data_IF_288142095132
#
_entry.id   IF_288142095132
#
_cell.length_a   1.000
_cell.length_b   1.000
_cell.length_c   1.000
_cell.angle_alpha   90.00
_cell.angle_beta   90.00
_cell.angle_gamma   90.00
#
_symmetry.space_group_name_H-M   'P 1'
#
loop_
_entity.id
_entity.type
_entity.pdbx_description
1 polymer ?
#
# COMPACT_ATOMS: atom_id res chain seq x y z
N UNK A 1 23.30 20.96 -3.62
CA UNK A 1 22.65 20.12 -2.47
C UNK A 1 21.04 21.12 -2.35
N UNK A 2 20.33 20.70 -2.86
CA UNK A 2 18.94 21.12 -3.08
C UNK A 2 18.85 20.90 -1.75
N UNK A 3 17.38 22.33 -0.99
CA UNK A 3 16.98 22.19 0.02
C UNK A 3 15.83 20.85 0.21
N UNK A 4 15.63 20.27 1.45
CA UNK A 4 14.39 19.07 1.75
C UNK A 4 13.15 19.94 1.62
N UNK A 5 13.44 21.56 1.39
CA UNK A 5 12.00 21.97 0.82
C UNK A 5 11.52 21.99 -0.42
N UNK A 6 12.76 22.41 -1.11
CA UNK A 6 12.87 22.86 -2.59
C UNK A 6 12.31 21.10 -3.13
N UNK A 7 12.72 20.39 -2.47
CA UNK A 7 12.34 19.03 -3.16
C UNK A 7 11.25 18.70 -3.10
N UNK A 8 9.89 19.25 -1.50
CA UNK A 8 8.98 19.03 -1.49
C UNK A 8 8.39 19.42 -2.74
N UNK A 9 8.38 20.92 -2.70
CA UNK A 9 7.61 22.30 -3.58
C UNK A 9 7.67 21.40 -4.89
N UNK A 10 8.93 21.21 -5.33
CA UNK A 10 9.17 20.54 -6.58
C UNK A 10 8.48 19.37 -6.97
N UNK A 11 8.38 18.32 -5.62
CA UNK A 11 7.92 16.81 -6.41
C UNK A 11 6.24 17.43 -6.56
N UNK A 12 5.81 18.37 -5.37
CA UNK A 12 4.20 18.93 -5.30
C UNK A 12 4.14 19.15 -7.01
N UNK A 13 4.71 20.05 -7.68
CA UNK A 13 4.34 20.65 -8.52
C UNK A 13 4.73 19.72 -9.63
N UNK A 14 5.33 18.95 -9.69
CA UNK A 14 5.27 17.86 -10.74
C UNK A 14 3.86 17.10 -11.16
N UNK A 15 3.23 16.96 -9.95
CA UNK A 15 2.02 16.27 -9.80
C UNK A 15 1.22 16.81 -10.68
N UNK A 16 1.38 18.23 -10.68
CA UNK A 16 0.39 19.41 -11.33
C UNK A 16 0.79 19.76 -12.79
N UNK A 17 1.89 19.07 -13.41
CA UNK A 17 2.50 19.52 -14.92
C UNK A 17 1.43 18.82 -16.07
N UNK A 18 0.47 19.30 -16.70
CA UNK A 18 -0.37 18.58 -17.17
C UNK A 18 0.40 17.48 -18.72
N UNK A 19 0.08 16.64 -18.64
CA UNK A 19 0.22 15.59 -19.70
C UNK A 19 1.37 14.77 -18.95
N UNK A 20 1.92 14.82 -17.82
CA UNK A 20 2.66 14.21 -17.25
C UNK A 20 1.72 13.47 -16.02
N UNK A 21 1.83 12.14 -15.93
CA UNK A 21 1.12 11.14 -15.29
C UNK A 21 2.15 10.60 -13.86
N UNK A 22 1.70 9.46 -13.11
CA UNK A 22 2.48 9.36 -12.00
C UNK A 22 3.78 8.86 -12.45
N UNK A 23 3.50 7.39 -13.69
CA UNK A 23 4.55 6.64 -14.84
C UNK A 23 5.74 7.86 -14.67
N UNK A 24 5.01 8.97 -15.93
CA UNK A 24 6.10 10.09 -16.49
C UNK A 24 6.31 10.79 -15.39
N UNK A 25 5.83 10.92 -14.46
CA UNK A 25 6.62 11.67 -13.46
C UNK A 25 7.57 10.84 -12.18
N UNK A 26 7.62 9.67 -12.14
CA UNK A 26 8.22 8.29 -11.27
C UNK A 26 9.71 8.63 -12.51
N UNK A 27 9.45 7.96 -14.15
CA UNK A 27 10.57 7.87 -14.54
C UNK A 27 11.18 8.94 -14.71
N UNK A 28 10.81 10.41 -14.85
CA UNK A 28 11.56 11.53 -15.32
C UNK A 28 12.27 11.81 -13.45
N UNK A 29 12.17 11.38 -12.42
CA UNK A 29 12.59 11.51 -10.71
C UNK A 29 13.58 10.47 -10.76
N UNK A 30 13.31 9.09 -11.52
CA UNK A 30 14.16 8.27 -11.60
C UNK A 30 15.70 8.75 -12.83
N UNK A 31 15.39 8.85 -13.69
CA UNK A 31 16.17 9.45 -15.06
C UNK A 31 16.94 10.75 -14.66
N UNK A 32 16.63 11.80 -13.60
CA UNK A 32 17.35 12.79 -13.66
C UNK A 32 17.55 13.00 -11.65
N UNK A 33 17.48 11.79 -10.82
CA UNK A 33 17.51 11.55 -9.37
C UNK A 33 16.98 12.81 -8.70
N UNK A 34 15.95 13.79 -8.64
CA UNK A 34 15.05 14.38 -7.70
C UNK A 34 13.92 15.10 -8.86
N UNK A 35 13.24 15.75 -7.91
CA UNK A 35 12.22 16.88 -8.56
C UNK A 35 12.47 18.00 -9.38
N UNK A 36 13.76 18.93 -8.51
CA UNK A 36 13.91 19.64 -8.51
C UNK A 36 14.70 19.86 -10.15
N UNK A 37 15.61 18.94 -10.30
CA UNK A 37 16.76 18.57 -11.54
C UNK A 37 15.74 18.18 -12.71
N UNK A 38 14.12 17.90 -12.07
CA UNK A 38 13.32 17.65 -13.51
C UNK A 38 13.15 18.99 -14.22
N UNK A 39 13.23 20.27 -13.03
CA UNK A 39 12.19 21.05 -13.82
C UNK A 39 13.70 22.31 -13.94
N UNK A 40 14.88 22.27 -13.22
CA UNK A 40 16.13 22.78 -13.47
C UNK A 40 16.93 22.50 -15.15
N UNK A 41 16.74 21.35 -15.05
CA UNK A 41 17.96 20.36 -16.07
C UNK A 41 17.06 20.34 -17.43
N UNK A 42 15.70 20.80 -17.61
CA UNK A 42 14.65 20.29 -18.23
C UNK A 42 14.81 20.36 -20.15
N UNK A 43 15.95 21.59 -20.20
CA UNK A 43 16.72 21.50 -21.61
C UNK A 43 18.16 20.03 -21.75
N UNK A 44 18.32 19.52 -20.64
CA UNK A 44 18.96 18.18 -20.91
C UNK A 44 18.33 16.87 -21.01
N UNK A 45 17.05 16.83 -20.89
CA UNK A 45 15.92 15.85 -20.81
C UNK A 45 16.20 15.08 -22.33
N UNK A 46 16.06 15.80 -23.24
CA UNK A 46 16.92 15.52 -24.58
C UNK A 46 17.84 14.70 -24.59
N UNK A 47 18.79 15.25 -24.04
CA UNK A 47 20.25 14.14 -24.24
C UNK A 47 20.33 12.99 -22.96
N UNK A 48 19.26 13.27 -22.21
CA UNK A 48 19.57 11.92 -20.77
C UNK A 48 18.40 11.22 -21.04
N UNK A 49 17.24 11.46 -21.54
CA UNK A 49 15.85 10.83 -21.71
C UNK A 49 15.60 11.30 -23.12
N UNK A 50 15.83 10.16 -23.91
CA UNK A 50 15.62 10.63 -25.59
C UNK A 50 14.50 10.09 -25.63
N UNK A 51 13.84 9.39 -24.62
CA UNK A 51 12.35 8.58 -24.85
C UNK A 51 11.44 9.63 -24.70
N UNK A 52 11.40 10.47 -23.50
CA UNK A 52 10.89 11.84 -23.39
C UNK A 52 10.07 12.77 -24.57
N UNK A 53 9.00 12.49 -24.90
CA UNK A 53 8.55 13.62 -25.55
C UNK A 53 8.52 15.19 -25.62
N UNK A 54 8.66 15.77 -26.63
CA UNK A 54 9.07 17.33 -27.01
C UNK A 54 8.09 18.26 -25.51
N UNK A 55 6.72 17.51 -26.04
CA UNK A 55 5.59 17.90 -25.74
C UNK A 55 5.65 18.17 -23.73
N UNK A 56 6.11 16.63 -23.48
CA UNK A 56 6.54 16.81 -21.85
C UNK A 56 7.30 17.84 -21.29
N UNK A 57 8.55 18.28 -21.86
CA UNK A 57 9.90 19.23 -21.59
C UNK A 57 8.70 20.47 -22.44
N UNK A 58 8.22 21.11 -22.56
CA UNK A 58 7.76 22.01 -22.82
C UNK A 58 6.70 22.35 -21.90
N UNK A 59 6.10 21.20 -21.27
CA UNK A 59 5.35 21.12 -20.45
C UNK A 59 5.42 21.59 -18.72
N UNK A 60 6.70 20.64 -18.72
CA UNK A 60 7.91 21.39 -17.41
C UNK A 60 7.67 22.69 -17.00
N UNK A 61 7.46 23.42 -18.06
CA UNK A 61 7.65 25.57 -18.41
C UNK A 61 6.47 25.63 -17.81
N UNK A 62 6.27 25.41 -16.27
CA UNK A 62 4.66 25.84 -15.60
C UNK A 62 4.59 26.56 -14.40
N UNK A 63 4.93 27.82 -14.56
CA UNK A 63 5.42 28.35 -13.16
C UNK A 63 4.38 28.30 -12.28
N UNK A 64 2.64 28.46 -12.82
CA UNK A 64 1.54 28.08 -12.32
C UNK A 64 1.20 26.91 -11.37
N UNK A 65 2.16 25.72 -11.61
CA UNK A 65 2.91 24.64 -10.72
C UNK A 65 3.39 24.79 -9.75
N UNK A 66 4.58 25.40 -10.03
CA UNK A 66 5.66 25.82 -8.94
C UNK A 66 4.39 26.92 -7.86
N UNK A 67 4.27 27.55 -8.66
CA UNK A 67 3.12 28.64 -7.47
C UNK A 67 2.31 28.08 -6.75
N UNK A 68 1.75 27.36 -7.26
CA UNK A 68 0.64 26.45 -6.50
C UNK A 68 1.04 25.65 -5.47
N UNK A 69 2.46 24.96 -6.28
CA UNK A 69 3.24 24.28 -5.04
C UNK A 69 3.53 24.41 -3.52
N UNK A 70 3.70 26.01 -4.03
CA UNK A 70 4.12 26.74 -3.03
C UNK A 70 3.49 26.86 -1.80
N UNK A 71 2.10 27.51 -2.26
CA UNK A 71 0.92 27.46 -1.36
C UNK A 71 0.24 26.05 -1.04
N UNK A 72 0.04 25.22 -1.46
CA UNK A 72 0.53 23.56 -0.93
C UNK A 72 1.03 23.56 0.34
N UNK A 73 2.33 24.06 -0.03
CA UNK A 73 3.42 23.63 1.16
C UNK A 73 3.26 24.29 2.22
N UNK A 74 3.10 25.17 2.33
CA UNK A 74 2.32 26.55 3.35
C UNK A 74 1.10 25.57 4.05
N UNK A 75 0.25 25.35 3.39
CA UNK A 75 -1.30 25.11 3.97
C UNK A 75 -0.32 23.56 4.69
N UNK A 76 0.49 22.67 4.09
CA UNK A 76 0.62 21.19 4.64
C UNK A 76 1.55 21.52 5.86
N UNK A 77 2.50 22.73 5.89
CA UNK A 77 3.17 23.22 7.05
C UNK A 77 2.38 23.90 8.55
N UNK A 78 1.38 24.39 7.73
CA UNK A 78 0.58 25.13 8.72
C UNK A 78 -0.35 24.24 9.80
N UNK A 79 -0.64 22.89 9.07
CA UNK A 79 -1.85 22.28 9.53
C UNK A 79 -0.72 20.64 10.02
N UNK A 80 0.47 21.02 9.91
CA UNK A 80 1.49 19.52 10.31
C UNK A 80 0.83 18.73 10.07
N UNK A 81 1.12 18.40 8.47
CA UNK A 81 0.84 17.26 7.23
C UNK A 81 2.08 17.14 6.90
N UNK A 82 2.66 15.73 6.81
CA UNK A 82 3.79 15.16 6.56
C UNK A 82 3.38 14.71 4.89
N UNK A 83 4.66 15.49 4.19
CA UNK A 83 4.62 15.52 2.80
C UNK A 83 5.88 14.30 2.68
N UNK A 84 5.31 13.50 1.99
CA UNK A 84 6.24 12.18 1.60
C UNK A 84 6.64 12.28 0.21
N UNK A 85 7.44 12.02 0.18
CA UNK A 85 8.15 11.95 -1.63
C UNK A 85 8.42 10.93 -1.48
N UNK A 86 8.30 10.37 -3.30
CA UNK A 86 8.91 9.05 -3.62
C UNK A 86 9.85 8.22 -3.01
N UNK A 87 11.07 9.09 -2.62
CA UNK A 87 12.52 8.61 -2.19
C UNK A 87 12.29 8.59 -0.60
N UNK A 88 11.58 9.31 0.52
CA UNK A 88 11.18 9.18 1.51
C UNK A 88 11.50 7.80 2.23
N UNK A 89 11.92 7.43 3.08
CA UNK A 89 12.20 6.32 4.41
C UNK A 89 10.71 5.83 4.13
N UNK A 90 9.98 7.18 5.27
CA UNK A 90 8.38 7.10 5.55
C UNK A 90 7.52 6.78 4.70
N UNK A 91 7.76 7.19 3.20
CA UNK A 91 6.88 6.11 1.79
C UNK A 91 6.37 5.24 2.21
N UNK A 92 5.13 4.93 1.96
CA UNK A 92 4.98 3.59 1.63
C UNK A 92 5.20 2.51 1.32
N UNK A 93 6.78 1.77 1.72
CA UNK A 93 7.87 1.18 0.53
C UNK A 93 6.57 -0.13 -0.19
N UNK A 94 5.54 -1.00 -0.20
CA UNK A 94 4.79 -1.83 -0.64
C UNK A 94 4.46 -1.04 -1.81
N UNK A 95 3.71 0.87 -1.90
CA UNK A 95 3.07 1.14 -3.23
C UNK A 95 5.02 1.51 -3.77
N UNK A 96 5.81 1.96 -3.24
CA UNK A 96 6.57 1.98 -4.02
C UNK A 96 7.18 1.49 -5.43
N UNK A 97 6.66 0.28 -4.93
CA UNK A 97 6.61 -0.64 -5.77
C UNK A 97 5.74 -1.34 -6.66
N UNK A 98 4.60 -0.25 -6.90
CA UNK A 98 3.16 -0.25 -7.77
C UNK A 98 4.10 0.62 -8.86
N UNK A 99 3.69 0.24 -10.11
CA UNK A 99 4.43 1.18 -11.60
C UNK A 99 3.79 2.71 -11.13
N UNK A 100 2.51 2.89 -10.41
CA UNK A 100 1.83 3.91 -10.71
C UNK A 100 1.44 4.55 -9.58
N UNK A 101 2.98 4.65 -8.56
CA UNK A 101 2.91 4.87 -7.30
C UNK A 101 2.46 6.32 -7.36
N UNK A 102 2.44 7.13 -6.55
CA UNK A 102 2.09 8.80 -6.69
C UNK A 102 3.81 8.98 -6.15
N UNK A 103 3.81 10.42 -6.89
CA UNK A 103 5.57 10.57 -6.45
C UNK A 103 5.26 12.02 -5.25
N UNK A 104 4.11 11.63 -4.82
CA UNK A 104 3.92 12.31 -3.37
C UNK A 104 2.90 12.02 -2.60
N UNK A 105 2.85 11.89 -1.51
CA UNK A 105 1.93 11.45 -0.43
C UNK A 105 1.70 12.66 0.70
N UNK A 106 0.33 13.05 1.10
CA UNK A 106 0.31 14.03 2.26
C UNK A 106 -0.07 13.32 3.65
N UNK A 107 0.38 12.53 4.52
CA UNK A 107 -0.11 12.08 5.68
C UNK A 107 -0.31 12.86 6.72
N UNK A 108 -1.84 12.72 7.66
CA UNK A 108 -1.60 13.31 9.07
C UNK A 108 -2.07 12.14 9.69
N UNK A 109 -1.52 11.54 10.56
CA UNK A 109 -1.69 10.58 11.69
C UNK A 109 -0.25 10.44 12.73
N UNK A 110 -0.28 9.13 13.55
CA UNK A 110 0.78 8.76 13.90
C UNK A 110 1.24 7.46 13.49
N UNK A 111 0.27 6.59 12.49
CA UNK A 111 0.95 5.08 12.26
C UNK A 111 1.98 5.20 11.63
N UNK A 112 2.61 4.21 11.61
CA UNK A 112 3.73 3.67 10.70
C UNK A 112 3.52 3.35 8.85
N UNK A 113 3.39 3.46 8.03
CA UNK A 113 3.07 3.26 6.85
C UNK A 113 3.87 2.41 6.68
N UNK A 114 5.03 1.47 7.27
CA UNK A 114 5.81 0.89 6.90
C UNK A 114 5.99 -0.54 7.85
N UNK A 115 4.27 -0.17 8.64
CA UNK A 115 4.53 -1.62 9.78
C UNK A 115 4.29 -2.89 9.12
N UNK A 116 4.89 -4.07 9.66
CA UNK A 116 5.21 -5.49 9.18
C UNK A 116 4.06 -6.03 8.70
N UNK A 117 2.79 -5.85 9.08
CA UNK A 117 1.83 -6.45 8.40
C UNK A 117 0.86 -5.52 8.53
N UNK A 118 0.28 -4.95 7.04
CA UNK A 118 -0.89 -4.18 6.91
C UNK A 118 -1.90 -4.66 5.46
N UNK A 119 -3.34 -4.94 6.13
CA UNK A 119 -4.33 -5.41 5.14
C UNK A 119 -5.22 -4.09 4.95
N UNK A 120 -5.79 -4.65 3.73
CA UNK A 120 -7.06 -2.99 3.40
C UNK A 120 -8.40 -3.83 3.70
N UNK A 121 -9.53 -3.82 4.34
CA UNK A 121 -10.79 -4.02 4.05
C UNK A 121 -11.65 -2.98 3.68
N UNK A 122 -12.51 -3.94 2.29
CA UNK A 122 -12.91 -3.20 1.18
C UNK A 122 -14.51 -3.62 1.05
N UNK A 123 -15.16 -3.18 0.66
CA UNK A 123 -16.60 -3.45 0.65
C UNK A 123 -18.07 -2.83 -0.56
N UNK A 124 -19.08 -3.05 -0.16
CA UNK A 124 -20.16 -2.24 -0.87
C UNK A 124 -20.27 -0.92 0.42
N UNK A 125 -20.90 0.11 -0.21
CA UNK A 125 -21.02 1.41 0.84
C UNK A 125 -22.52 1.17 1.23
N UNK A 126 -23.12 0.11 0.99
CA UNK A 126 -24.52 -0.19 1.35
C UNK A 126 -24.26 -1.39 2.30
N UNK A 127 -23.54 -1.21 3.23
CA UNK A 127 -23.35 -3.03 4.52
C UNK A 127 -24.68 -3.25 4.79
N UNK A 128 -24.48 -4.53 4.77
CA UNK A 128 -25.54 -5.45 5.29
C UNK A 128 -25.55 -6.25 7.31
N UNK A 129 -26.30 -6.26 7.60
CA UNK A 129 -26.33 -6.65 9.31
C UNK A 129 -25.05 -7.74 9.20
N UNK A 130 -24.75 -8.84 8.32
CA UNK A 130 -23.62 -9.60 7.63
C UNK A 130 -22.36 -8.84 7.78
N UNK A 131 -22.54 -8.29 6.74
CA UNK A 131 -21.29 -7.69 6.60
C UNK A 131 -20.31 -6.67 7.60
N UNK A 132 -21.33 -5.65 8.54
CA UNK A 132 -20.85 -5.34 9.86
C UNK A 132 -20.47 -6.29 10.64
N UNK A 133 -21.01 -7.56 10.88
CA UNK A 133 -20.81 -8.43 11.92
C UNK A 133 -19.39 -9.19 11.78
N UNK A 134 -19.61 -9.22 10.09
CA UNK A 134 -18.20 -9.76 10.01
C UNK A 134 -16.49 -9.04 9.93
N UNK A 135 -17.29 -7.17 9.97
CA UNK A 135 -15.90 -6.25 10.11
C UNK A 135 -16.08 -6.37 11.74
N UNK A 136 -16.98 -6.83 12.52
CA UNK A 136 -16.66 -6.28 14.12
C UNK A 136 -15.58 -8.14 14.61
N UNK A 137 -16.29 -9.21 14.38
CA UNK A 137 -15.70 -10.30 14.61
C UNK A 137 -14.30 -10.55 14.08
N UNK A 138 -14.33 -10.20 12.98
CA UNK A 138 -13.03 -10.49 11.74
C UNK A 138 -12.04 -9.59 13.16
N UNK A 139 -12.30 -8.09 13.16
CA UNK A 139 -10.80 -7.46 13.75
C UNK A 139 -11.06 -7.38 14.96
N UNK A 140 -12.06 -7.57 15.72
CA UNK A 140 -11.44 -8.08 17.50
C UNK A 140 -11.10 -9.39 17.32
N UNK A 141 -11.21 -10.81 16.29
CA UNK A 141 -10.35 -11.82 16.62
C UNK A 141 -8.71 -11.30 15.61
N UNK A 142 -8.60 -10.79 14.68
CA UNK A 142 -7.86 -10.53 14.33
C UNK A 142 -6.31 -9.67 15.58
N UNK A 143 -7.11 -8.89 16.11
CA UNK A 143 -5.93 -8.34 17.28
C UNK A 143 -5.89 -9.24 18.34
N UNK A 144 -6.65 -10.39 18.77
CA UNK A 144 -6.12 -11.64 19.70
C UNK A 144 -4.48 -12.08 18.95
N UNK A 145 -4.95 -12.03 17.60
CA UNK A 145 -3.62 -12.97 16.72
C UNK A 145 -2.39 -11.92 16.38
N UNK A 146 -2.61 -10.91 16.16
CA UNK A 146 -1.67 -9.77 15.24
C UNK A 146 -2.19 -8.56 15.63
N UNK A 147 -1.85 -8.16 17.27
CA UNK A 147 -1.93 -6.46 18.12
C UNK A 147 -1.51 -5.72 17.07
N UNK A 148 -0.28 -5.51 16.20
CA UNK A 148 -0.18 -4.29 15.66
C UNK A 148 -0.28 -4.76 14.35
N UNK A 149 -1.54 -5.18 13.55
CA UNK A 149 -1.40 -4.91 12.35
C UNK A 149 -2.20 -3.71 11.81
N UNK A 150 -1.78 -2.90 10.64
CA UNK A 150 -2.51 -1.93 10.51
C UNK A 150 -3.64 -2.05 9.65
N UNK A 151 -4.59 -1.14 9.53
CA UNK A 151 -5.95 -1.85 8.69
C UNK A 151 -6.16 -0.47 8.15
N UNK A 152 -6.17 -0.87 6.65
CA UNK A 152 -6.19 0.40 5.78
C UNK A 152 -7.36 0.39 4.94
N UNK A 153 -8.25 1.74 4.98
CA UNK A 153 -9.51 1.38 3.75
C UNK A 153 -9.68 2.91 3.76
N UNK A 154 -10.92 3.55 2.96
CA UNK A 154 -11.19 4.39 2.02
C UNK A 154 -12.00 5.71 2.71
N UNK A 155 -12.40 5.32 4.19
CA UNK A 155 -13.41 5.95 4.96
C UNK A 155 -14.48 6.13 3.89
N UNK A 156 -14.86 5.48 2.81
CA UNK A 156 -16.17 5.82 2.33
C UNK A 156 -17.84 4.60 3.30
N UNK A 157 -18.58 5.16 2.87
CA UNK A 157 -20.23 4.11 3.52
C UNK A 157 -19.52 2.93 3.97
N UNK A 158 -20.45 1.91 4.01
CA UNK A 158 -20.70 1.01 4.53
C UNK A 158 -19.55 0.22 5.31
N UNK A 159 -18.94 -0.65 4.11
CA UNK A 159 -17.74 -1.58 4.90
C UNK A 159 -16.65 -0.58 5.08
N UNK A 160 -16.00 0.14 4.34
CA UNK A 160 -14.92 1.51 5.04
C UNK A 160 -14.79 1.55 6.12
N UNK A 161 -16.13 2.40 6.34
CA UNK A 161 -16.21 3.17 7.78
C UNK A 161 -16.70 1.91 8.98
N UNK A 162 -17.10 0.77 8.63
CA UNK A 162 -17.04 -0.04 9.62
C UNK A 162 -15.81 -0.33 10.13
N UNK A 163 -15.00 -1.15 8.70
CA UNK A 163 -13.55 -1.20 9.48
C UNK A 163 -12.76 -0.81 10.40
N UNK A 164 -12.97 1.03 9.75
CA UNK A 164 -12.58 1.91 10.48
C UNK A 164 -12.82 2.03 12.41
N UNK A 165 -14.01 1.98 11.96
CA UNK A 165 -14.77 1.98 13.73
C UNK A 165 -14.03 0.69 14.35
N UNK A 166 -14.04 0.01 13.87
CA UNK A 166 -14.12 -1.58 14.66
C UNK A 166 -12.67 -1.69 14.45
N UNK A 167 -11.80 -1.13 14.04
CA UNK A 167 -10.19 -1.26 14.16
C UNK A 167 -9.87 -0.41 15.54
N UNK A 168 -10.61 0.70 15.77
CA UNK A 168 -10.00 1.75 16.61
C UNK A 168 -11.37 1.41 17.93
N UNK A 169 -12.05 0.63 17.96
CA UNK A 169 -12.80 0.22 19.03
C UNK A 169 -11.62 -1.20 19.88
N UNK A 170 -11.07 -1.99 18.58
CA UNK A 170 -10.03 -3.01 18.99
C UNK A 170 -8.67 -2.41 19.12
N UNK A 171 -8.71 -1.06 19.55
CA UNK A 171 -7.03 -0.83 19.00
C UNK A 171 -6.43 -0.79 18.37
N UNK A 172 -6.60 -1.24 16.90
CA UNK A 172 -6.06 -1.57 15.64
C UNK A 172 -5.57 -0.17 15.58
N UNK A 173 -4.56 0.17 14.97
CA UNK A 173 -4.19 1.29 14.19
C UNK A 173 -4.83 1.33 12.71
N UNK A 174 -5.72 2.42 12.20
CA UNK A 174 -6.17 2.64 11.29
C UNK A 174 -5.80 4.01 10.09
N UNK A 175 -5.62 3.35 8.82
CA UNK A 175 -5.47 4.46 8.06
C UNK A 175 -6.24 4.51 7.05
N UNK A 176 -6.91 5.58 6.66
CA UNK A 176 -7.94 6.42 5.69
C UNK A 176 -7.39 6.98 4.63
N UNK A 177 -7.38 5.74 3.73
CA UNK A 177 -7.18 7.18 2.11
C UNK A 177 -7.83 7.47 1.93
N UNK A 178 -7.83 8.74 1.71
CA UNK A 178 -8.75 9.87 1.04
C UNK A 178 -8.97 10.04 -0.47
N UNK A 179 -10.05 10.15 -1.07
CA UNK A 179 -10.08 10.81 -2.27
C UNK A 179 -10.12 12.45 -2.56
N UNK A 180 -9.61 12.90 -1.97
CA UNK A 180 -9.53 14.54 -1.83
C UNK A 180 -8.67 15.16 -1.13
N UNK A 181 -8.13 16.48 -1.10
CA UNK A 181 -7.30 17.08 -0.23
C UNK A 181 -7.66 17.09 1.99
N UNK A 182 -6.60 17.22 1.92
CA UNK A 182 -6.66 16.75 3.87
C UNK A 182 -7.33 18.44 4.30
N UNK A 183 -7.74 19.68 3.67
CA UNK A 183 -8.62 20.56 3.97
C UNK A 183 -10.09 20.15 4.00
N UNK A 184 -10.63 18.95 4.43
CA UNK A 184 -12.14 18.61 4.00
C UNK A 184 -12.04 16.88 4.71
N UNK A 185 -13.69 17.25 4.87
CA UNK A 185 -13.95 15.49 5.41
C UNK A 185 -15.15 14.96 4.24
N UNK A 186 -14.63 13.77 3.70
CA UNK A 186 -15.60 13.60 3.02
C UNK A 186 -15.81 12.11 3.31
N UNK A 187 -17.23 11.39 3.34
CA UNK A 187 -18.50 11.98 3.85
C UNK A 187 -18.02 13.23 4.95
N UNK A 188 -18.96 14.09 5.22
CA UNK A 188 -18.62 14.50 6.59
C UNK A 188 -19.44 13.73 7.89
N UNK A 189 -20.48 13.06 7.83
CA UNK A 189 -20.65 11.98 8.95
C UNK A 189 -19.54 11.37 9.25
N UNK A 190 -18.49 11.14 8.79
CA UNK A 190 -17.62 10.12 9.06
C UNK A 190 -16.31 11.03 10.05
N UNK A 191 -16.49 12.40 10.36
CA UNK A 191 -15.62 13.40 11.00
C UNK A 191 -15.01 13.04 11.67
N UNK A 192 -15.93 12.43 12.89
CA UNK A 192 -15.76 11.84 14.34
C UNK A 192 -14.94 10.69 14.15
N UNK A 193 -15.32 10.18 13.30
CA UNK A 193 -14.07 9.00 13.04
C UNK A 193 -12.46 8.95 12.50
N UNK A 194 -12.61 9.81 11.18
CA UNK A 194 -11.72 10.57 10.78
C UNK A 194 -10.60 11.37 11.68
N UNK A 195 -11.43 12.50 13.06
CA UNK A 195 -10.51 12.70 14.34
C UNK A 195 -9.94 11.49 15.62
N UNK A 196 -10.73 10.28 15.19
CA UNK A 196 -10.04 9.64 15.90
C UNK A 196 -9.40 8.91 15.66
N UNK A 197 -9.25 8.24 14.12
CA UNK A 197 -7.87 7.91 13.26
C UNK A 197 -6.60 9.12 13.53
N UNK A 198 -6.31 10.15 13.51
CA UNK A 198 -5.70 10.90 13.80
C UNK A 198 -4.67 10.49 15.13
N UNK A 199 -4.98 9.93 16.20
CA UNK A 199 -4.70 9.73 17.14
C UNK A 199 -4.02 8.11 17.37
N UNK A 200 -4.57 7.51 16.81
CA UNK A 200 -4.56 5.67 16.48
C UNK A 200 -4.33 5.16 14.69
N UNK A 201 -3.96 5.65 13.98
CA UNK A 201 -3.16 6.11 12.70
C UNK A 201 -3.63 7.46 11.85
N UNK A 202 -4.09 7.67 11.00
CA UNK A 202 -4.26 9.09 10.18
C UNK A 202 -4.77 8.50 9.04
N UNK A 203 -4.80 9.72 7.93
CA UNK A 203 -5.15 9.81 6.91
C UNK A 203 -4.40 10.45 6.25
N UNK A 204 -3.90 9.66 4.47
CA UNK A 204 -3.73 9.19 3.51
C UNK A 204 -4.30 10.17 2.21
N UNK A 205 -3.39 10.93 1.48
CA UNK A 205 -4.14 10.81 0.33
C UNK A 205 -2.91 11.50 -0.92
N UNK A 206 -3.11 11.17 -2.09
CA UNK A 206 -2.49 12.09 -2.89
C UNK A 206 -2.94 13.70 -3.34
N UNK A 207 -3.80 13.85 -3.45
CA UNK A 207 -5.03 15.11 -3.67
C UNK A 207 -4.21 15.88 -3.20
N UNK A 208 -4.11 17.28 -3.56
CA UNK A 208 -3.71 18.23 -3.20
C UNK A 208 -5.50 19.03 -2.08
N UNK A 209 -4.77 20.16 -1.48
CA UNK A 209 -6.03 20.97 -0.92
C UNK A 209 -6.86 21.39 -1.73
N UNK A 210 -7.98 21.53 -1.50
CA UNK A 210 -9.37 22.52 -2.45
C UNK A 210 -9.70 21.21 -3.81
N UNK A 211 -8.85 19.96 -3.37
CA UNK A 211 -9.60 19.08 -4.36
C UNK A 211 -10.91 18.81 -4.20
N UNK A 212 -12.05 18.22 -4.63
CA UNK A 212 -13.10 17.88 -4.40
C UNK A 212 -13.55 16.73 -4.54
N UNK A 213 -14.27 16.00 -3.51
CA UNK A 213 -14.60 14.34 -3.69
C UNK A 213 -15.14 14.25 -5.14
N UNK A 214 -15.10 13.57 -6.30
CA UNK A 214 -15.11 13.35 -7.27
C UNK A 214 -15.16 11.41 -7.84
N UNK A 215 -16.50 11.27 -8.73
CA UNK A 215 -16.17 9.79 -9.51
C UNK A 215 -14.96 9.11 -9.41
N UNK A 216 -14.37 10.26 -10.20
CA UNK A 216 -13.02 9.48 -10.88
C UNK A 216 -11.67 9.42 -10.25
N UNK A 217 -11.59 10.22 -8.64
CA UNK A 217 -10.62 10.12 -7.38
C UNK A 217 -10.75 8.89 -6.91
N UNK A 218 -12.31 9.00 -6.56
CA UNK A 218 -12.64 7.79 -5.55
C UNK A 218 -11.87 6.31 -6.57
N UNK A 219 -11.71 5.91 -7.59
CA UNK A 219 -11.25 5.14 -8.48
C UNK A 219 -10.11 5.07 -8.57
N UNK A 220 -9.14 6.43 -8.57
CA UNK A 220 -7.83 6.86 -8.96
C UNK A 220 -7.16 6.36 -7.54
N UNK A 221 -7.35 6.43 -6.28
CA UNK A 221 -7.49 6.55 -5.02
C UNK A 221 -7.30 4.95 -4.61
N UNK A 222 -8.19 4.26 -4.95
CA UNK A 222 -8.30 2.49 -4.98
C UNK A 222 -6.89 1.96 -4.81
N UNK A 223 -5.77 2.26 -5.96
CA UNK A 223 -4.31 2.04 -6.15
C UNK A 223 -3.57 2.24 -5.35
N UNK A 224 -3.93 3.34 -4.32
CA UNK A 224 -3.45 3.56 -3.15
C UNK A 224 -3.86 2.39 -2.12
N UNK A 225 -5.05 2.46 -1.73
CA UNK A 225 -5.28 1.66 -1.25
C UNK A 225 -4.90 -0.14 -0.93
N UNK A 226 -4.76 -0.88 -2.59
CA UNK A 226 -4.65 -1.87 -2.73
C UNK A 226 -3.11 -2.08 -2.86
N UNK A 227 -2.15 -1.12 -3.40
CA UNK A 227 -0.91 -1.16 -2.89
C UNK A 227 -0.50 -1.02 -2.03
N UNK A 228 -0.63 -0.19 -1.07
CA UNK A 228 0.26 -0.03 0.29
C UNK A 228 0.13 -1.19 1.27
N UNK A 229 -0.87 -2.30 0.91
CA UNK A 229 -1.23 -3.33 1.79
C UNK A 229 -0.46 -4.30 1.67
N UNK A 230 -0.19 -5.62 2.03
CA UNK A 230 -0.05 -6.76 1.98
C UNK A 230 -1.13 -7.64 1.14
N UNK A 231 -2.45 -7.52 1.81
CA UNK A 231 -3.36 -8.52 1.72
C UNK A 231 -4.78 -7.27 1.54
N UNK A 232 -5.97 -7.60 0.19
CA UNK A 232 -6.85 -7.15 0.19
C UNK A 232 -7.92 -7.93 0.34
N UNK A 233 -8.57 -7.51 1.93
CA UNK A 233 -10.25 -8.52 1.94
C UNK A 233 -11.19 -7.68 1.65
N UNK A 234 -12.26 -8.52 1.10
CA UNK A 234 -13.53 -7.72 0.33
C UNK A 234 -14.39 -8.90 1.13
N UNK A 235 -15.32 -8.07 1.81
CA UNK A 235 -16.26 -8.05 2.87
C UNK A 235 -17.56 -8.67 2.16
N UNK A 236 -18.07 -7.51 1.59
CA UNK A 236 -19.78 -7.77 0.97
C UNK A 236 -19.40 -7.09 -0.65
N UNK A 237 -19.70 -7.25 -1.15
CA UNK A 237 -20.06 -6.52 -2.95
C UNK A 237 -20.97 -7.17 -4.09
N UNK A 238 -21.64 -6.28 -4.16
CA UNK A 238 -22.58 -6.65 -5.29
C UNK A 238 -21.57 -6.50 -6.81
N UNK A 239 -22.58 -7.73 -7.81
CA UNK A 239 -21.66 -7.85 -9.18
C UNK A 239 -20.99 -6.84 -9.32
N UNK A 240 -21.43 -6.00 -9.29
CA UNK A 240 -20.33 -4.61 -10.30
C UNK A 240 -20.19 -3.96 -9.21
N UNK A 241 -19.77 -4.11 -7.77
CA UNK A 241 -19.52 -3.32 -6.78
C UNK A 241 -18.06 -2.46 -6.90
N UNK A 242 -17.60 -1.30 -6.76
CA UNK A 242 -16.51 -0.63 -6.12
C UNK A 242 -15.13 -1.65 -5.65
N UNK A 243 -15.23 -2.39 -4.71
CA UNK A 243 -14.44 -2.56 -4.20
C UNK A 243 -13.94 -4.01 -5.06
N UNK A 244 -14.51 -4.46 -6.06
CA UNK A 244 -13.94 -5.39 -7.27
C UNK A 244 -12.67 -4.79 -7.83
N UNK A 245 -12.51 -3.47 -8.57
CA UNK A 245 -11.55 -2.63 -8.62
C UNK A 245 -10.41 -2.41 -7.69
N UNK A 246 -11.18 -2.70 -6.27
CA UNK A 246 -9.56 -2.75 -5.79
C UNK A 246 -8.92 -4.03 -5.48
N UNK A 247 -9.84 -5.10 -5.75
CA UNK A 247 -9.57 -6.43 -5.70
C UNK A 247 -8.69 -7.16 -7.21
N UNK A 248 -8.92 -6.02 -8.14
CA UNK A 248 -8.09 -6.28 -9.59
C UNK A 248 -7.08 -5.24 -9.34
N UNK A 249 -7.02 -4.52 -8.74
CA UNK A 249 -5.97 -3.51 -8.67
C UNK A 249 -4.99 -4.79 -7.46
N UNK A 250 -5.45 -4.97 -6.44
CA UNK A 250 -4.38 -5.77 -5.90
C UNK A 250 -3.68 -7.21 -6.60
N UNK A 251 -4.26 -7.29 -7.23
CA UNK A 251 -4.01 -8.24 -8.17
C UNK A 251 -2.89 -8.17 -9.10
N UNK A 252 -3.62 -6.96 -9.68
CA UNK A 252 -2.57 -6.69 -10.90
C UNK A 252 -0.62 -6.05 -10.17
N UNK A 253 -0.56 -5.39 -8.71
CA UNK A 253 0.10 -5.43 -7.83
C UNK A 253 1.27 -6.80 -7.00
N UNK A 254 0.32 -7.93 -7.56
CA UNK A 254 0.99 -8.94 -6.71
C UNK A 254 0.78 -9.28 -5.16
N UNK A 255 -0.59 -8.52 -4.68
CA UNK A 255 -0.85 -8.50 -3.30
C UNK A 255 -2.12 -9.47 -3.10
N UNK A 256 -2.25 -10.44 -2.39
CA UNK A 256 -3.29 -11.60 -1.89
C UNK A 256 -4.68 -10.75 -1.82
N UNK A 257 -5.70 -11.73 -2.75
CA UNK A 257 -6.70 -10.72 -2.23
C UNK A 257 -7.67 -11.86 -1.65
N UNK A 258 -8.68 -12.10 -0.93
CA UNK A 258 -9.51 -12.96 0.23
C UNK A 258 -10.51 -11.87 -0.29
N UNK A 259 -11.45 -13.04 0.05
CA UNK A 259 -13.17 -12.44 0.11
C UNK A 259 -13.87 -13.64 0.94
N UNK A 260 -14.99 -12.71 1.64
CA UNK A 260 -16.15 -13.39 2.73
C UNK A 260 -17.19 -14.10 1.89
N UNK A 261 -17.07 -15.89 1.83
CA UNK A 261 -18.22 -15.93 1.13
C UNK A 261 -19.55 -15.42 1.83
N UNK A 262 -21.04 -15.45 1.00
CA UNK A 262 -22.40 -15.47 1.00
C UNK A 262 -23.35 -15.96 0.34
N UNK A 263 -24.69 -15.66 0.87
CA UNK A 263 -25.45 -16.70 0.22
C UNK A 263 -25.82 -16.33 -1.21
N UNK A 264 -25.88 -17.35 -2.10
CA UNK A 264 -26.12 -16.95 -3.78
C UNK A 264 -27.30 -15.98 -3.75
N UNK A 265 -28.12 -15.86 -3.25
CA UNK A 265 -29.25 -14.87 -3.52
C UNK A 265 -28.79 -13.59 -3.03
N UNK A 266 -28.27 -13.67 -2.10
CA UNK A 266 -27.92 -12.01 -1.49
C UNK A 266 -26.96 -11.20 -2.77
N UNK A 267 -27.67 -9.81 -3.05
CA UNK A 267 -26.89 -9.01 -3.53
C UNK A 267 -25.58 -8.73 -3.56
N UNK A 268 -25.45 -8.14 -2.33
CA UNK A 268 -23.86 -7.78 -1.87
C UNK A 268 -22.81 -9.06 -1.47
N UNK A 269 -23.26 -10.14 -1.49
CA UNK A 269 -22.47 -11.20 -1.53
C UNK A 269 -22.08 -12.29 -3.15
N UNK A 270 -22.68 -11.66 -4.28
CA UNK A 270 -22.31 -11.94 -5.52
C UNK A 270 -21.28 -11.46 -6.46
N UNK A 271 -20.59 -10.25 -6.13
CA UNK A 271 -19.15 -9.64 -5.80
C UNK A 271 -18.34 -10.95 -5.34
N UNK A 272 -18.23 -11.20 -4.10
CA UNK A 272 -17.49 -12.17 -3.30
C UNK A 272 -17.19 -13.32 -3.93
N UNK A 273 -18.74 -14.01 -3.80
CA UNK A 273 -18.75 -15.43 -4.64
C UNK A 273 -18.32 -15.42 -5.96
N UNK A 274 -18.08 -14.65 -6.51
CA UNK A 274 -17.48 -14.43 -7.84
C UNK A 274 -16.02 -13.97 -7.84
N UNK A 275 -15.44 -13.67 -7.28
CA UNK A 275 -14.06 -13.76 -6.92
C UNK A 275 -13.56 -14.73 -6.50
N UNK A 276 -14.14 -15.57 -5.34
CA UNK A 276 -14.10 -16.94 -5.24
C UNK A 276 -13.79 -18.35 -6.52
N UNK A 277 -15.24 -17.92 -6.71
CA UNK A 277 -15.33 -18.86 -8.00
C UNK A 277 -14.50 -18.56 -9.05
N UNK A 278 -13.50 -17.44 -9.22
CA UNK A 278 -12.78 -17.24 -10.59
C UNK A 278 -11.75 -17.35 -10.04
N UNK A 279 -11.20 -17.49 -9.05
CA UNK A 279 -9.99 -17.84 -8.34
C UNK A 279 -9.17 -16.29 -8.14
N UNK A 280 -9.91 -15.20 -8.23
CA UNK A 280 -9.26 -14.06 -7.96
C UNK A 280 -9.23 -13.29 -6.50
N UNK A 281 -9.74 -14.44 -5.56
CA UNK A 281 -9.55 -14.27 -3.87
C UNK A 281 -10.20 -15.51 -3.53
N UNK A 282 -8.86 -15.86 -2.64
CA UNK A 282 -8.89 -17.22 -1.19
C UNK A 282 -10.35 -16.62 -0.62
N UNK A 283 -11.00 -17.74 -0.45
CA UNK A 283 -11.90 -17.94 0.76
C UNK A 283 -11.40 -17.62 1.40
N UNK A 284 -12.49 -16.95 2.74
CA UNK A 284 -12.11 -16.35 3.86
C UNK A 284 -13.08 -16.51 4.65
N UNK A 285 -13.25 -17.25 6.26
CA UNK A 285 -14.09 -17.72 7.10
C UNK A 285 -13.70 -16.99 8.10
N UNK A 286 -12.68 -17.06 8.59
CA UNK A 286 -12.03 -16.13 9.85
C UNK A 286 -10.61 -15.57 9.84
N UNK A 287 -10.67 -14.83 10.70
CA UNK A 287 -9.28 -14.04 11.51
C UNK A 287 -7.98 -15.23 11.48
N UNK A 288 -8.22 -16.72 11.88
CA UNK A 288 -7.50 -17.55 11.90
C UNK A 288 -6.82 -17.83 10.59
N UNK A 289 -8.02 -18.23 10.09
CA UNK A 289 -7.73 -18.29 8.42
C UNK A 289 -6.78 -17.89 7.60
N UNK A 290 -7.22 -16.20 7.78
CA UNK A 290 -6.36 -15.57 7.15
C UNK A 290 -4.70 -15.48 7.90
N UNK A 291 -4.72 -15.28 9.01
CA UNK A 291 -3.49 -15.23 9.92
C UNK A 291 -2.54 -16.38 8.93
N UNK A 292 -3.47 -17.43 9.35
CA UNK A 292 -2.37 -19.19 8.67
C UNK A 292 -2.12 -18.69 7.19
N UNK A 293 -2.94 -18.06 6.63
CA UNK A 293 -2.69 -17.94 4.91
C UNK A 293 -1.73 -16.81 4.60
N UNK A 294 -1.72 -16.15 5.59
CA UNK A 294 -0.70 -14.80 5.46
C UNK A 294 0.94 -15.27 5.93
N UNK A 295 0.51 -16.23 6.57
CA UNK A 295 1.79 -16.67 7.44
C UNK A 295 2.19 -16.01 8.90
N UNK A 296 1.33 -14.91 9.42
CA UNK A 296 1.45 -13.95 10.10
C UNK A 296 1.57 -14.53 11.65
N UNK A 297 1.28 -15.64 11.80
CA UNK A 297 1.30 -16.44 12.96
C UNK A 297 2.40 -17.24 13.20
N UNK A 298 3.38 -17.54 12.77
CA UNK A 298 4.88 -17.79 13.16
C UNK A 298 5.50 -16.93 14.52
N UNK A 299 5.19 -17.33 15.28
CA UNK A 299 5.80 -16.67 16.56
C UNK A 299 7.22 -16.36 16.36
N UNK A 300 7.67 -15.03 16.84
CA UNK A 300 9.03 -14.76 16.51
C UNK A 300 9.58 -15.52 18.02
N UNK A 301 9.81 -16.81 17.82
CA UNK A 301 10.42 -17.77 19.19
C UNK A 301 11.62 -17.63 18.48
N UNK A 302 12.40 -16.93 19.71
CA UNK A 302 13.85 -17.10 19.71
C UNK A 302 14.12 -18.47 19.64
N UNK A 303 14.38 -19.09 18.40
CA UNK A 303 14.76 -20.29 17.84
C UNK A 303 16.04 -20.96 18.79
N UNK A 304 15.65 -21.79 19.98
CA UNK A 304 16.89 -22.33 20.22
C UNK A 304 18.21 -23.13 19.08
N UNK A 305 19.06 -22.50 19.18
CA UNK A 305 20.20 -22.38 18.40
C UNK A 305 20.32 -24.15 18.46
N UNK A 306 19.75 -24.26 17.43
CA UNK A 306 19.66 -25.62 16.23
C UNK A 306 20.92 -25.49 15.38
N UNK A 307 22.13 -26.04 15.64
CA UNK A 307 23.38 -25.73 15.18
C UNK A 307 23.02 -26.30 13.53
N UNK A 308 22.77 -25.62 12.80
CA UNK A 308 22.58 -26.46 11.50
C UNK A 308 23.91 -26.22 10.99
N UNK A 309 24.25 -27.69 10.70
CA UNK A 309 25.89 -27.77 9.51
C UNK A 309 25.54 -27.26 8.29
N UNK A 310 26.12 -25.81 7.96
CA UNK A 310 25.52 -25.59 6.74
C UNK A 310 26.48 -26.23 5.97
N UNK A 311 26.05 -26.66 4.81
CA UNK A 311 26.74 -27.07 3.53
C UNK A 311 27.48 -26.28 2.88
N UNK A 312 28.50 -26.79 2.73
CA UNK A 312 30.04 -25.97 3.03
C UNK A 312 30.61 -25.11 1.91
N UNK A 313 29.49 -25.26 0.83
CA UNK A 313 30.12 -24.82 -0.96
C UNK A 313 29.22 -24.23 -2.20
N UNK A 314 27.55 -23.51 -1.26
CA UNK A 314 27.00 -23.03 -1.88
C UNK A 314 27.45 -21.57 -1.98
N UNK A 315 28.33 -21.08 -3.33
CA UNK A 315 28.18 -19.49 -3.37
C UNK A 315 26.94 -18.48 -3.06
N UNK A 316 26.79 -17.55 -2.44
CA UNK A 316 25.21 -17.20 -2.58
C UNK A 316 26.07 -15.55 -2.59
N UNK A 317 25.34 -14.74 -3.65
CA UNK A 317 25.77 -13.36 -4.42
C UNK A 317 25.08 -12.73 -2.10
N UNK A 318 25.72 -11.37 -2.42
CA UNK A 318 25.51 -10.72 -1.22
C UNK A 318 24.03 -10.34 -0.75
N UNK A 319 22.94 -10.37 -2.13
CA UNK A 319 21.33 -10.33 -2.00
C UNK A 319 20.74 -11.61 -1.48
N UNK A 320 21.40 -12.88 -1.86
CA UNK A 320 20.51 -13.74 -1.69
C UNK A 320 21.52 -14.01 0.10
N UNK A 321 22.17 -13.54 0.60
CA UNK A 321 22.84 -13.83 2.03
C UNK A 321 22.29 -12.73 2.75
N UNK A 322 21.44 -11.33 2.25
CA UNK A 322 20.53 -10.49 2.56
C UNK A 322 19.50 -11.58 3.08
N UNK A 323 19.18 -12.02 2.04
CA UNK A 323 17.34 -12.54 2.03
C UNK A 323 17.86 -14.07 3.21
N UNK A 324 18.66 -14.69 3.22
CA UNK A 324 18.80 -15.97 4.33
C UNK A 324 19.20 -15.45 5.23
N UNK A 325 19.77 -14.18 6.07
CA UNK A 325 20.18 -13.50 7.07
C UNK A 325 18.74 -13.15 7.91
N UNK A 326 17.93 -12.46 6.96
CA UNK A 326 16.58 -12.26 7.18
C UNK A 326 15.35 -13.55 7.62
N UNK A 327 15.44 -14.74 6.90
CA UNK A 327 14.87 -15.83 6.91
C UNK A 327 15.37 -16.77 8.37
N UNK A 328 16.94 -16.51 8.16
CA UNK A 328 17.93 -17.10 9.90
C UNK A 328 16.89 -16.10 11.05
N UNK A 329 16.93 -14.73 11.02
CA UNK A 329 16.57 -14.06 12.16
C UNK A 329 14.42 -14.19 12.10
N UNK A 330 14.01 -14.00 11.44
CA UNK A 330 12.47 -14.00 11.41
C UNK A 330 11.62 -15.14 11.41
N UNK A 331 12.05 -16.52 10.48
CA UNK A 331 11.88 -17.45 10.41
C UNK A 331 10.84 -17.45 8.51
N UNK A 332 9.84 -18.20 8.44
CA UNK A 332 9.38 -18.05 7.46
C UNK A 332 8.36 -16.48 7.21
N UNK A 333 8.89 -16.70 5.92
CA UNK A 333 8.22 -15.02 5.77
C UNK A 333 7.48 -14.90 4.10
N UNK A 334 6.07 -14.45 3.70
CA UNK A 334 6.05 -14.33 2.60
C UNK A 334 7.10 -13.52 2.25
N UNK A 335 6.89 -13.47 0.40
CA UNK A 335 7.66 -12.78 -0.36
C UNK A 335 7.45 -11.02 -0.16
N UNK A 336 5.91 -10.41 0.47
CA UNK A 336 5.48 -9.27 0.58
C UNK A 336 7.03 -8.76 1.55
N UNK A 337 6.55 -9.49 2.88
CA UNK A 337 7.73 -9.20 4.06
C UNK A 337 9.14 -9.15 3.68
N UNK A 338 9.37 -10.15 2.80
CA UNK A 338 10.77 -10.36 2.76
C UNK A 338 11.16 -9.19 1.76
N UNK A 339 10.03 -8.61 1.00
CA UNK A 339 10.42 -7.84 0.03
C UNK A 339 10.68 -6.09 1.33
N UNK A 340 10.17 -5.74 2.14
CA UNK A 340 10.35 -4.93 3.09
C UNK A 340 11.34 -5.16 3.82
N UNK A 341 11.38 -6.47 4.46
CA UNK A 341 12.37 -6.51 5.34
C UNK A 341 13.95 -6.02 4.61
N UNK A 342 14.15 -6.75 3.25
CA UNK A 342 15.43 -6.87 2.56
C UNK A 342 15.32 -5.30 1.77
N UNK A 343 15.01 -4.80 1.61
CA UNK A 343 14.71 -3.31 0.93
C UNK A 343 14.81 -3.98 -0.48
N UNK A 344 14.29 -4.97 -1.05
CA UNK A 344 14.87 -5.68 -2.56
C UNK A 344 13.24 -5.45 -3.37
N UNK A 345 13.14 -4.29 -4.44
CA UNK A 345 11.78 -4.99 -5.43
C UNK A 345 11.58 -5.81 -5.23
N UNK A 346 10.16 -6.23 -5.60
CA UNK A 346 9.65 -7.58 -5.24
C UNK A 346 9.95 -8.16 -7.16
N UNK A 347 9.83 -8.01 -8.42
CA UNK A 347 10.02 -8.74 -9.52
C UNK A 347 11.38 -9.30 -8.86
N UNK A 348 13.00 -8.25 -8.58
CA UNK A 348 13.97 -9.05 -7.99
C UNK A 348 14.06 -10.20 -6.82
N UNK A 349 13.33 -9.96 -6.18
CA UNK A 349 13.02 -10.68 -4.95
C UNK A 349 12.81 -11.96 -5.13
N UNK A 350 11.69 -11.89 -6.01
CA UNK A 350 11.24 -13.17 -6.97
C UNK A 350 12.23 -14.17 -8.10
N UNK A 351 12.90 -13.39 -8.46
CA UNK A 351 13.88 -14.09 -8.79
C UNK A 351 15.34 -14.47 -8.12
N UNK A 352 15.69 -13.77 -6.69
CA UNK A 352 16.57 -14.39 -6.14
C UNK A 352 15.97 -15.41 -5.28
N UNK A 353 14.79 -15.46 -4.67
CA UNK A 353 13.92 -16.64 -4.38
C UNK A 353 13.86 -17.42 -4.79
N UNK A 354 13.47 -17.93 -6.12
CA UNK A 354 13.38 -18.77 -7.35
C UNK A 354 15.33 -19.30 -7.37
N UNK A 355 16.27 -18.56 -7.36
CA UNK A 355 17.15 -18.60 -7.37
C UNK A 355 17.45 -19.93 -6.23
N UNK A 356 17.43 -18.73 -5.12
CA UNK A 356 17.92 -19.59 -3.45
C UNK A 356 17.15 -21.14 -3.15
N UNK A 357 15.63 -21.33 -4.25
CA UNK A 357 15.19 -22.39 -4.01
C UNK A 357 16.05 -23.39 -5.48
N UNK A 358 16.45 -23.22 -6.12
CA UNK A 358 17.11 -23.91 -7.38
C UNK A 358 18.54 -24.49 -6.24
N UNK A 359 19.01 -23.89 -6.14
CA UNK A 359 20.27 -23.81 -5.08
C UNK A 359 20.02 -25.03 -3.73
N UNK A 360 18.81 -24.88 -3.34
CA UNK A 360 18.37 -25.45 -2.50
C UNK A 360 18.24 -25.59 -0.88
N UNK A 361 18.42 -23.93 -0.81
CA UNK A 361 18.73 -22.89 0.87
C UNK A 361 17.14 -23.11 0.93
N UNK A 362 16.24 -22.28 0.32
CA UNK A 362 15.13 -22.44 0.68
C UNK A 362 14.05 -23.26 -0.34
N UNK A 363 12.96 -23.36 0.44
CA UNK A 363 11.38 -23.92 0.02
C UNK A 363 10.49 -23.14 0.15
N UNK A 364 9.34 -23.00 -1.41
CA UNK A 364 8.35 -22.97 -1.18
C UNK A 364 7.18 -23.43 -0.10
N UNK A 365 6.69 -22.86 0.65
CA UNK A 365 5.28 -23.98 1.73
C UNK A 365 4.04 -23.28 1.41
N UNK A 366 2.62 -24.30 1.45
CA UNK A 366 1.90 -23.39 0.86
C UNK A 366 1.41 -22.02 1.50
N UNK A 367 0.47 -21.18 0.77
CA UNK A 367 0.30 -19.77 1.29
C UNK A 367 1.71 -18.81 0.76
N UNK A 368 2.45 -19.49 -0.39
CA UNK A 368 3.30 -18.30 -0.66
C UNK A 368 4.89 -18.26 0.45
N UNK A 369 4.62 -18.92 1.26
CA UNK A 369 5.45 -19.03 2.32
C UNK A 369 6.92 -19.16 2.19
N UNK A 370 7.91 -19.16 1.98
CA UNK A 370 9.37 -19.02 2.00
C UNK A 370 10.53 -19.67 3.06
N UNK A 371 10.81 -20.70 3.28
CA UNK A 371 11.63 -21.48 4.43
C UNK A 371 12.97 -22.08 4.07
N UNK A 372 13.58 -21.65 4.96
CA UNK A 372 15.64 -22.26 5.33
C UNK A 372 15.40 -23.23 5.03
N UNK A 373 15.81 -24.08 4.51
CA UNK A 373 16.20 -25.36 4.25
C UNK A 373 17.32 -26.06 5.08
N UNK A 374 17.05 -26.86 6.42
CA UNK A 374 18.30 -27.29 7.26
C UNK A 374 19.48 -28.24 6.85
#
# INVERSE_FOLDING_TARGET
MNSPEEEQIYSIALTMVPGIGHIGAKHLIDGLGNAVDVFRLRKEIPERLPEVSQRVIEALDCPQAVLRAEQEYEFIRKNRISCLSFHDEAYPSRLRECEDAPVVLFFKGNADLNSLHILNMVGTRNATDYGTQICASFLRDLKALCPDVLVVSGLAYGIDIHAHREALANELPTVGVLAHGLDRIYPHVHRKTAVDMLEKGGLLTEFLSGTNPDRHNFISRNRIVAGMCDATIVIESAEKGGSLITAELAEGYHRDCFAFPGRMSDEYSKGCNRLIRDNKASLLLSAEDFVQAMGWNIPMTLSEKVSVQRSLFIELSEEEQKIVAILEKLGNLQINSLVVEADIPVNKMTALLFELEMKGVIRVLAGGMYQLLN
#
